data_IF_404188704565
#
_entry.id   IF_404188704565
#
_cell.length_a   1.000
_cell.length_b   1.000
_cell.length_c   1.000
_cell.angle_alpha   90.00
_cell.angle_beta   90.00
_cell.angle_gamma   90.00
#
_symmetry.space_group_name_H-M   'P 1'
#
loop_
_entity.id
_entity.type
_entity.pdbx_description
1 polymer ?
#
# COMPACT_ATOMS: atom_id res chain seq x y z
N UNK A 1 6.88 -10.54 22.48
CA UNK A 1 8.31 -10.81 21.56
C UNK A 1 7.59 -9.67 20.87
N UNK A 2 8.64 -9.14 20.04
CA UNK A 2 8.23 -8.11 19.06
C UNK A 2 8.59 -8.50 18.09
N UNK A 3 7.43 -8.27 16.94
CA UNK A 3 7.67 -8.27 15.54
C UNK A 3 8.43 -7.31 15.09
N UNK A 4 9.88 -7.79 14.35
CA UNK A 4 10.21 -7.05 12.95
C UNK A 4 9.09 -6.66 11.78
N UNK A 5 9.39 -5.01 11.60
CA UNK A 5 8.55 -4.64 10.60
C UNK A 5 9.78 -5.06 9.56
N UNK A 6 8.63 -5.69 8.35
CA UNK A 6 9.52 -6.60 7.20
C UNK A 6 9.56 -5.34 6.02
N UNK A 7 10.59 -5.03 5.54
CA UNK A 7 10.57 -3.75 4.38
C UNK A 7 11.22 -4.33 3.40
N UNK A 8 10.88 -4.35 2.55
CA UNK A 8 11.48 -4.37 0.95
C UNK A 8 11.88 -3.13 0.49
N UNK A 9 13.07 -2.92 -0.16
CA UNK A 9 13.64 -1.58 -0.36
C UNK A 9 13.75 -1.58 -2.35
N UNK A 10 13.11 -0.81 -2.83
CA UNK A 10 12.97 -1.08 -4.25
C UNK A 10 13.26 0.90 -4.54
N UNK A 11 13.92 1.56 -4.15
CA UNK A 11 14.37 3.09 -4.07
C UNK A 11 15.34 2.70 -5.32
N UNK A 12 15.28 4.01 -6.18
CA UNK A 12 16.11 4.20 -7.71
C UNK A 12 16.68 5.66 -7.17
N UNK A 13 17.70 6.06 -7.96
CA UNK A 13 19.33 5.28 -8.08
C UNK A 13 19.86 4.00 -7.20
N UNK A 14 20.29 3.78 -7.67
CA UNK A 14 21.06 3.18 -6.24
C UNK A 14 21.56 3.77 -4.93
N UNK A 15 22.03 4.84 -5.56
CA UNK A 15 22.52 5.58 -4.37
C UNK A 15 21.45 5.77 -3.42
N UNK A 16 20.27 6.29 -3.89
CA UNK A 16 19.16 6.83 -3.05
C UNK A 16 18.86 5.39 -2.28
N UNK A 17 19.02 3.84 -2.75
CA UNK A 17 18.53 2.92 -2.26
C UNK A 17 19.57 2.85 -1.32
N UNK A 18 20.71 2.98 -1.48
CA UNK A 18 21.99 2.43 -0.56
C UNK A 18 21.58 3.68 0.61
N UNK A 19 21.38 4.59 0.76
CA UNK A 19 21.00 5.74 1.90
C UNK A 19 19.66 5.40 2.42
N UNK A 20 18.79 4.61 1.88
CA UNK A 20 17.65 4.12 2.82
C UNK A 20 17.94 2.60 3.71
N UNK A 21 18.93 2.01 2.94
CA UNK A 21 18.83 0.86 3.55
C UNK A 21 20.35 1.05 4.75
N UNK A 22 20.68 1.78 4.45
CA UNK A 22 21.83 2.28 6.02
C UNK A 22 21.17 3.19 6.78
N UNK A 23 19.74 3.39 6.49
CA UNK A 23 18.65 4.31 7.55
C UNK A 23 18.36 3.21 8.72
N UNK A 24 17.87 2.44 7.25
CA UNK A 24 16.84 0.95 8.21
C UNK A 24 17.98 0.06 8.89
N UNK A 25 19.44 0.01 8.52
CA UNK A 25 20.29 -0.96 9.13
C UNK A 25 20.40 -0.91 10.53
N UNK A 26 20.40 0.55 10.81
CA UNK A 26 20.60 0.78 12.28
C UNK A 26 19.03 0.68 13.30
N UNK A 27 18.15 0.19 12.76
CA UNK A 27 16.96 -0.14 13.23
C UNK A 27 16.78 -1.50 13.75
N UNK A 28 16.54 -1.74 15.14
CA UNK A 28 16.36 -3.48 15.55
C UNK A 28 14.88 -3.57 15.60
N UNK A 29 14.26 -2.81 14.80
CA UNK A 29 12.87 -3.36 14.96
C UNK A 29 12.77 -3.50 13.46
N UNK A 30 13.26 -3.48 12.41
CA UNK A 30 12.99 -3.28 11.03
C UNK A 30 14.03 -4.01 10.52
N UNK A 31 13.59 -5.24 9.60
CA UNK A 31 14.36 -6.04 9.08
C UNK A 31 13.92 -5.65 7.80
N UNK A 32 15.21 -5.71 6.66
CA UNK A 32 15.20 -5.55 5.40
C UNK A 32 14.90 -6.83 4.68
N UNK A 33 14.03 -7.25 3.79
CA UNK A 33 13.93 -8.83 3.63
C UNK A 33 14.42 -8.43 2.26
N UNK A 34 14.89 -7.80 1.37
CA UNK A 34 14.95 -7.77 0.18
C UNK A 34 15.73 -6.26 -0.50
N UNK A 35 16.20 -6.49 -1.51
CA UNK A 35 16.22 -5.35 -1.98
C UNK A 35 16.32 -5.34 -3.76
N UNK A 36 15.75 -4.27 -4.87
CA UNK A 36 15.24 -4.51 -5.68
C UNK A 36 15.70 -3.37 -6.61
N UNK A 37 16.86 -3.42 -7.09
CA UNK A 37 17.02 -1.94 -7.96
C UNK A 37 16.09 -1.91 -9.55
N UNK A 38 15.68 -2.52 -10.06
CA UNK A 38 14.25 -2.73 -10.99
C UNK A 38 13.22 -2.88 -10.68
N UNK A 39 12.24 -1.95 -11.30
CA UNK A 39 10.83 -2.03 -10.81
C UNK A 39 9.92 -2.93 -11.06
N UNK A 40 10.54 -4.00 -12.38
CA UNK A 40 9.85 -5.07 -13.22
C UNK A 40 9.73 -5.85 -11.79
N UNK A 41 10.91 -6.16 -11.45
CA UNK A 41 11.26 -7.42 -10.25
C UNK A 41 10.34 -7.04 -9.11
N UNK A 42 9.79 -6.10 -8.73
CA UNK A 42 9.16 -5.70 -7.05
C UNK A 42 8.19 -6.79 -6.85
N UNK A 43 7.40 -7.11 -8.28
CA UNK A 43 5.98 -8.00 -7.95
C UNK A 43 5.99 -9.60 -7.27
N UNK A 44 7.42 -9.73 -8.00
CA UNK A 44 8.17 -11.18 -7.95
C UNK A 44 8.36 -11.30 -6.34
N UNK A 45 9.32 -10.02 -6.18
CA UNK A 45 10.35 -9.70 -4.31
C UNK A 45 8.73 -9.75 -3.41
N UNK A 46 7.83 -9.06 -3.33
CA UNK A 46 6.83 -8.88 -2.91
C UNK A 46 6.15 -10.05 -2.47
N UNK A 47 5.64 -11.38 -3.82
CA UNK A 47 5.16 -12.40 -3.09
C UNK A 47 6.07 -13.50 -2.54
N UNK A 48 7.50 -13.51 -2.85
CA UNK A 48 8.60 -14.37 -2.10
C UNK A 48 8.59 -13.78 -0.47
N UNK A 49 8.57 -12.60 -0.61
CA UNK A 49 9.17 -12.55 0.59
C UNK A 49 8.04 -11.81 1.39
N UNK A 50 7.08 -11.02 1.35
CA UNK A 50 5.70 -11.14 2.21
C UNK A 50 6.07 -9.70 3.10
N UNK A 51 6.35 -8.92 2.32
CA UNK A 51 6.75 -7.48 3.05
C UNK A 51 5.55 -6.92 3.90
N UNK A 52 5.79 -6.02 4.88
CA UNK A 52 4.92 -5.00 5.67
C UNK A 52 4.62 -3.73 4.97
N UNK A 53 6.13 -3.20 4.49
CA UNK A 53 6.02 -2.10 3.32
C UNK A 53 7.09 -2.38 2.49
N UNK A 54 6.75 -1.70 1.37
CA UNK A 54 7.81 -1.39 0.15
C UNK A 54 8.17 -0.43 -0.26
N UNK A 55 9.13 0.06 -0.10
CA UNK A 55 9.89 1.06 -0.55
C UNK A 55 10.38 1.53 -1.63
N UNK A 56 9.40 3.09 -2.03
CA UNK A 56 9.74 2.86 -3.76
C UNK A 56 10.41 4.16 -3.97
N UNK A 57 10.95 4.74 -5.65
CA UNK A 57 11.35 5.94 -5.64
C UNK A 57 9.84 6.84 -6.08
N UNK A 58 9.50 7.98 -6.11
CA UNK A 58 8.86 8.79 -6.40
C UNK A 58 9.14 9.62 -7.55
N UNK A 59 8.85 9.45 -9.01
CA UNK A 59 9.73 10.63 -9.52
C UNK A 59 9.16 11.84 -9.94
N UNK A 60 7.72 11.64 -9.66
CA UNK A 60 7.01 13.12 -9.72
C UNK A 60 6.07 13.39 -8.71
N UNK A 61 6.09 14.10 -8.28
CA UNK A 61 5.38 14.42 -6.82
C UNK A 61 4.25 14.92 -6.88
N UNK A 62 3.11 14.53 -6.43
CA UNK A 62 1.45 14.55 -6.63
C UNK A 62 1.08 13.60 -7.55
N UNK A 63 1.72 13.10 -8.26
CA UNK A 63 1.51 11.76 -9.08
C UNK A 63 1.73 10.18 -8.64
N UNK A 64 0.90 9.63 -8.00
CA UNK A 64 0.96 8.23 -7.26
C UNK A 64 1.25 7.23 -8.73
N UNK A 65 2.50 6.38 -8.47
CA UNK A 65 2.77 5.89 -9.35
C UNK A 65 2.31 4.59 -9.82
N UNK A 66 2.23 4.08 -11.43
CA UNK A 66 0.95 3.20 -11.53
C UNK A 66 1.00 1.78 -10.58
N UNK A 67 2.98 1.52 -10.32
CA UNK A 67 3.03 0.44 -9.53
C UNK A 67 2.15 0.18 -8.04
N UNK A 68 2.08 1.69 -7.63
CA UNK A 68 1.45 1.49 -6.12
C UNK A 68 -0.18 0.93 -6.47
N UNK A 69 -0.67 0.98 -7.62
CA UNK A 69 -2.30 0.36 -7.64
C UNK A 69 -2.41 -0.98 -8.09
N UNK A 70 -1.48 -1.60 -8.83
CA UNK A 70 -1.21 -2.91 -9.08
C UNK A 70 -0.88 -3.48 -7.84
N UNK A 71 0.66 -2.84 -7.16
CA UNK A 71 0.74 -4.07 -6.00
C UNK A 71 -0.48 -3.96 -5.23
N UNK A 72 -1.65 -2.75 -4.68
CA UNK A 72 -2.27 -3.04 -3.90
C UNK A 72 -3.34 -3.91 -4.08
N UNK A 73 -3.79 -3.89 -5.58
CA UNK A 73 -4.54 -5.07 -5.74
C UNK A 73 -4.77 -6.41 -5.57
N UNK A 74 -3.16 -6.67 -5.79
CA UNK A 74 -2.60 -7.63 -5.53
C UNK A 74 -2.43 -8.18 -3.91
N UNK A 75 -1.61 -7.49 -3.35
CA UNK A 75 -1.29 -7.33 -1.56
C UNK A 75 -1.98 -6.15 -0.83
N UNK A 76 -2.95 -6.71 -0.63
CA UNK A 76 -3.62 -5.41 -0.48
C UNK A 76 -3.30 -5.16 1.28
N UNK A 77 -2.61 -5.80 1.67
CA UNK A 77 -2.24 -5.78 3.40
C UNK A 77 -0.80 -5.22 2.93
N UNK A 78 -0.14 -4.99 2.14
CA UNK A 78 1.35 -4.33 2.02
C UNK A 78 1.10 -2.29 1.99
N UNK A 79 1.84 -1.79 2.48
CA UNK A 79 1.95 -0.66 2.70
C UNK A 79 3.05 -0.37 1.90
N UNK A 80 2.71 1.11 1.17
CA UNK A 80 4.35 1.36 0.49
C UNK A 80 4.76 2.59 0.60
N UNK A 81 5.73 3.15 1.18
CA UNK A 81 6.00 4.52 1.00
C UNK A 81 7.20 4.74 -0.17
N UNK A 82 6.33 5.68 -0.59
CA UNK A 82 7.69 6.43 -1.86
C UNK A 82 8.34 7.88 -1.56
N UNK A 83 9.27 7.47 -1.98
CA UNK A 83 10.51 8.71 -2.07
C UNK A 83 11.01 9.06 -2.91
N UNK A 84 10.92 10.58 -2.54
CA UNK A 84 11.47 11.79 -4.16
C UNK A 84 12.22 12.50 -3.05
N UNK A 85 13.27 11.98 -3.07
CA UNK A 85 14.68 12.37 -2.21
C UNK A 85 14.93 13.49 -3.11
N UNK A 86 14.82 13.92 -4.66
CA UNK A 86 15.62 15.47 -4.95
C UNK A 86 14.34 16.83 -4.49
N UNK A 87 13.28 16.45 -3.50
CA UNK A 87 12.14 16.92 -3.62
C UNK A 87 12.06 17.19 -2.34
N UNK A 88 12.75 16.50 -1.87
CA UNK A 88 12.39 16.09 0.15
C UNK A 88 10.94 15.49 0.20
N UNK A 89 10.26 14.46 -0.20
CA UNK A 89 9.26 14.73 -0.39
C UNK A 89 8.72 13.33 -0.40
N UNK A 90 7.67 12.68 0.76
CA UNK A 90 7.64 11.48 1.00
C UNK A 90 5.78 11.24 1.13
N UNK A 91 5.66 10.18 0.61
CA UNK A 91 4.00 9.65 0.31
C UNK A 91 3.88 8.72 0.67
N UNK A 92 2.79 8.09 1.72
CA UNK A 92 2.27 6.45 2.48
C UNK A 92 1.09 6.10 1.73
N UNK A 93 1.36 5.05 0.70
CA UNK A 93 0.34 4.39 0.53
C UNK A 93 -0.31 3.35 0.98
N UNK A 94 -1.71 3.21 1.19
CA UNK A 94 -2.12 1.86 1.45
C UNK A 94 -3.42 1.40 1.07
N UNK A 95 -4.38 0.29 1.41
CA UNK A 95 -5.00 0.26 0.65
C UNK A 95 -6.29 -0.28 2.00
N UNK A 96 -7.57 0.10 2.29
CA UNK A 96 -8.38 -0.38 2.79
C UNK A 96 -9.34 -0.61 2.96
N UNK A 97 -9.88 -1.72 3.22
CA UNK A 97 -11.34 -1.93 3.08
C UNK A 97 -12.62 -2.06 3.83
N UNK A 98 -13.59 -1.29 4.16
CA UNK A 98 -14.29 -0.95 4.20
C UNK A 98 -15.28 -2.14 4.61
N UNK A 99 -15.72 -2.77 5.37
CA UNK A 99 -17.05 -3.55 5.41
C UNK A 99 -17.96 -2.36 5.96
N UNK A 100 -19.41 -2.75 5.07
CA UNK A 100 -20.27 -1.44 5.87
C UNK A 100 -21.79 -2.65 5.28
N UNK A 101 -22.54 -2.18 6.88
CA UNK A 101 -23.62 -2.85 6.84
C UNK A 101 -24.71 -2.31 7.37
N UNK A 102 -26.10 -2.38 6.70
CA UNK A 102 -27.32 -1.79 6.46
C UNK A 102 -28.56 -2.67 6.70
N UNK A 103 -29.33 -2.46 7.73
CA UNK A 103 -30.44 -3.22 7.55
C UNK A 103 -31.64 -2.83 7.00
N UNK A 104 -31.71 -3.20 6.37
CA UNK A 104 -33.38 -3.31 5.35
C UNK A 104 -34.10 -4.07 5.51
N UNK A 105 -35.31 -3.10 4.99
CA UNK A 105 -36.96 -4.12 5.48
C UNK A 105 -36.83 -5.33 5.38
N UNK A 106 -37.27 -6.59 5.48
CA UNK A 106 -37.43 -7.72 5.16
C UNK A 106 -39.11 -7.79 4.32
N UNK A 107 -38.86 -7.60 3.56
CA UNK A 107 -39.75 -7.46 2.56
C UNK A 107 -39.71 -7.29 0.92
N UNK A 108 -40.24 -7.67 -0.02
CA UNK A 108 -39.75 -7.92 -1.11
C UNK A 108 -39.47 -6.51 -1.98
N UNK A 109 -40.62 -5.10 -1.18
CA UNK A 109 -39.86 -4.26 -1.44
C UNK A 109 -38.50 -3.75 -1.07
N UNK A 110 -38.49 -3.82 -0.06
CA UNK A 110 -36.52 -3.89 0.29
C UNK A 110 -35.74 -4.08 -0.17
N UNK A 111 -36.27 -5.91 -0.77
CA UNK A 111 -35.13 -6.48 -0.83
C UNK A 111 -34.34 -5.92 -2.79
N UNK A 112 -35.79 -5.75 -3.21
CA UNK A 112 -35.72 -4.80 -4.43
C UNK A 112 -34.76 -3.34 -4.49
N UNK A 113 -35.10 -3.02 -3.24
CA UNK A 113 -34.78 -1.41 -3.36
C UNK A 113 -32.97 -1.38 -3.19
N UNK A 114 -32.39 -2.52 -2.26
CA UNK A 114 -30.99 -2.64 -2.60
C UNK A 114 -30.81 -3.71 -3.53
N UNK A 115 -30.87 -4.23 -4.00
CA UNK A 115 -30.28 -5.07 -5.62
C UNK A 115 -30.11 -3.14 -6.30
N UNK A 116 -31.23 -2.96 -6.26
CA UNK A 116 -31.20 -1.66 -7.53
C UNK A 116 -30.35 -0.40 -6.73
N UNK A 117 -30.02 -0.29 -5.74
CA UNK A 117 -29.25 0.32 -5.01
C UNK A 117 -29.58 1.75 -4.46
N UNK A 118 -31.03 1.83 -3.92
CA UNK A 118 -31.52 2.58 -3.48
C UNK A 118 -31.46 2.74 -1.91
N UNK A 119 -30.89 2.15 -0.99
CA UNK A 119 -30.85 2.03 0.18
C UNK A 119 -29.48 2.41 0.32
N UNK A 120 -28.50 2.70 -0.79
CA UNK A 120 -26.90 2.87 -0.82
C UNK A 120 -26.80 3.98 0.66
N UNK A 121 -26.62 4.24 1.14
CA UNK A 121 -26.39 5.97 2.04
C UNK A 121 -25.44 5.89 2.37
N UNK A 122 -25.85 5.40 2.66
CA UNK A 122 -25.22 5.48 2.81
C UNK A 122 -24.11 6.03 2.67
N UNK A 123 -24.21 5.99 2.51
CA UNK A 123 -23.17 6.51 2.28
C UNK A 123 -22.04 6.65 2.99
N UNK A 124 -22.73 6.77 2.84
CA UNK A 124 -21.33 6.78 3.10
C UNK A 124 -21.03 7.38 3.25
N UNK A 125 -21.36 7.48 3.44
CA UNK A 125 -20.59 8.10 4.20
C UNK A 125 -19.52 8.46 4.02
N UNK A 126 -20.07 8.67 4.12
CA UNK A 126 -19.08 8.60 4.15
C UNK A 126 -17.87 9.23 4.30
N UNK A 127 -17.60 9.02 4.58
CA UNK A 127 -17.52 8.93 4.21
C UNK A 127 -16.30 9.31 4.20
#
# INVERSE_FOLDING_TARGET
MEKSIRVLVANRPRLNRELILSTFSDQRDIEVVGEVGDESAIFEKVSETRPDFVVIALDEPGERPAICDALLRVHPAVRIIAVATAQNYVVYYWASLDIHSSTIEASEEGLLGALRGKNKLVTSDLN
#
